data_IF_362214134329
#
_entry.id   IF_362214134329
#
_cell.length_a   1.000
_cell.length_b   1.000
_cell.length_c   1.000
_cell.angle_alpha   90.00
_cell.angle_beta   90.00
_cell.angle_gamma   90.00
#
_symmetry.space_group_name_H-M   'P 1'
#
loop_
_entity.id
_entity.type
_entity.pdbx_description
1 polymer ?
#
# COMPACT_ATOMS: atom_id res chain seq x y z
N UNK A 1 39.77 59.53 16.46
CA UNK A 1 38.61 59.69 17.33
C UNK A 1 37.39 59.14 17.35
N UNK A 2 36.68 58.51 17.85
CA UNK A 2 35.52 58.30 17.48
C UNK A 2 35.16 56.58 16.99
N UNK A 3 34.80 55.54 18.40
CA UNK A 3 34.09 54.71 18.40
C UNK A 3 32.78 54.99 17.56
N UNK A 4 31.16 54.36 17.11
CA UNK A 4 30.33 53.95 18.51
C UNK A 4 29.32 52.61 17.29
N UNK A 5 29.16 51.60 18.45
CA UNK A 5 27.90 50.52 18.08
C UNK A 5 26.86 50.65 16.89
N UNK A 6 26.66 49.20 16.27
CA UNK A 6 25.54 48.81 16.22
C UNK A 6 23.89 48.86 16.72
N UNK A 7 23.09 48.98 16.64
CA UNK A 7 21.52 48.67 17.00
C UNK A 7 20.53 49.84 16.23
N UNK A 8 19.40 49.53 15.68
CA UNK A 8 18.16 48.85 15.95
C UNK A 8 17.08 48.95 14.67
N UNK A 9 16.56 47.22 14.71
CA UNK A 9 15.47 47.16 14.03
C UNK A 9 14.81 48.12 12.79
N UNK A 10 14.22 47.55 11.96
CA UNK A 10 12.92 47.29 11.05
C UNK A 10 12.34 45.88 10.28
N UNK A 11 11.29 46.04 11.55
CA UNK A 11 10.03 45.24 11.23
C UNK A 11 9.66 44.65 9.80
N UNK A 12 9.71 43.37 9.33
CA UNK A 12 8.70 43.10 7.83
C UNK A 12 7.27 43.15 8.34
N UNK A 13 6.34 43.29 7.83
CA UNK A 13 4.95 43.49 7.53
C UNK A 13 4.94 42.72 6.40
N UNK A 14 3.36 41.40 6.73
CA UNK A 14 3.15 40.37 5.01
C UNK A 14 2.23 41.67 4.13
N UNK A 15 2.56 41.09 3.02
CA UNK A 15 1.55 42.23 2.20
C UNK A 15 -0.25 41.29 2.02
N UNK A 16 -0.94 42.51 2.26
CA UNK A 16 -2.04 42.50 1.91
C UNK A 16 -3.25 41.78 0.75
N UNK A 17 -4.12 40.81 0.82
CA UNK A 17 -4.84 40.75 -0.29
C UNK A 17 -5.29 41.81 -0.71
N UNK A 18 -5.09 42.16 -2.36
CA UNK A 18 -6.15 42.82 -3.55
C UNK A 18 -6.36 41.94 -4.94
N UNK A 19 -7.19 41.64 -4.80
CA UNK A 19 -7.85 42.06 -6.14
C UNK A 19 -7.57 41.23 -7.48
N UNK A 20 -8.18 40.10 -8.28
CA UNK A 20 -8.72 38.73 -9.33
C UNK A 20 -9.38 40.11 -10.79
N UNK A 21 -8.71 40.01 -11.25
CA UNK A 21 -9.87 40.45 -13.46
C UNK A 21 -10.17 39.25 -13.28
N UNK A 22 -11.66 39.36 -13.72
CA UNK A 22 -12.49 38.53 -14.47
C UNK A 22 -12.56 38.72 -15.71
N UNK A 23 -12.70 37.74 -16.70
CA UNK A 23 -12.85 37.74 -18.18
C UNK A 23 -13.83 36.60 -18.60
N UNK A 24 -15.06 37.11 -18.99
CA UNK A 24 -16.13 36.34 -19.73
C UNK A 24 -16.32 37.02 -20.43
N UNK A 25 -16.83 37.38 -22.04
CA UNK A 25 -16.77 35.64 -22.42
C UNK A 25 -16.68 35.67 -24.11
N UNK A 26 -16.69 34.97 -24.97
CA UNK A 26 -17.26 34.61 -26.24
C UNK A 26 -17.56 33.60 -26.67
N UNK A 27 -18.90 33.29 -26.87
CA UNK A 27 -19.92 31.95 -26.67
C UNK A 27 -19.91 31.92 -28.54
N UNK A 28 -19.10 30.71 -29.02
CA UNK A 28 -20.10 30.35 -30.30
C UNK A 28 -20.50 29.14 -30.11
N UNK A 29 -21.09 28.78 -30.62
CA UNK A 29 -22.09 27.31 -30.23
C UNK A 29 -21.81 26.31 -31.56
N UNK A 30 -21.60 24.91 -30.69
CA UNK A 30 -21.64 23.68 -31.48
C UNK A 30 -22.01 22.40 -30.21
N UNK A 31 -22.97 22.29 -30.62
CA UNK A 31 -23.37 21.04 -28.76
C UNK A 31 -22.19 19.90 -29.69
N UNK A 32 -21.01 20.45 -28.98
CA UNK A 32 -20.39 18.57 -28.48
C UNK A 32 -21.25 18.23 -27.69
N UNK A 33 -21.81 16.80 -28.44
CA UNK A 33 -21.86 15.51 -27.70
C UNK A 33 -20.92 14.88 -27.47
N UNK A 34 -20.04 15.54 -25.81
CA UNK A 34 -19.44 14.28 -25.12
C UNK A 34 -19.69 13.03 -25.93
N UNK A 35 -19.56 12.11 -26.55
CA UNK A 35 -19.43 11.05 -26.35
C UNK A 35 -18.79 10.52 -24.90
N UNK A 36 -19.25 9.71 -24.52
CA UNK A 36 -18.98 9.32 -23.26
C UNK A 36 -17.47 8.57 -23.18
N UNK A 37 -16.23 8.93 -22.94
CA UNK A 37 -15.42 8.31 -23.08
C UNK A 37 -15.80 7.18 -22.25
N UNK A 38 -15.93 6.03 -22.63
CA UNK A 38 -16.05 4.54 -21.63
C UNK A 38 -15.08 4.53 -20.42
N UNK A 39 -15.08 5.14 -19.54
CA UNK A 39 -14.36 4.41 -18.37
C UNK A 39 -13.91 3.27 -18.72
N UNK A 40 -12.39 2.89 -18.48
CA UNK A 40 -12.47 1.32 -18.23
C UNK A 40 -12.69 0.86 -17.23
N UNK A 41 -13.68 -0.28 -17.88
CA UNK A 41 -14.33 -1.16 -16.48
C UNK A 41 -13.13 -0.98 -15.52
N UNK A 42 -13.23 -0.95 -14.22
CA UNK A 42 -12.71 -0.99 -13.05
C UNK A 42 -13.41 -2.34 -13.03
N UNK A 43 -12.44 -3.97 -12.66
CA UNK A 43 -12.98 -5.14 -12.07
C UNK A 43 -14.02 -4.19 -11.15
N UNK A 44 -14.94 -4.90 -10.91
CA UNK A 44 -16.10 -4.51 -9.89
C UNK A 44 -15.92 -4.98 -8.66
N UNK A 45 -15.90 -4.16 -7.59
CA UNK A 45 -15.62 -4.88 -6.51
C UNK A 45 -15.88 -5.83 -6.25
N UNK A 46 -17.19 -6.51 -6.69
CA UNK A 46 -17.65 -8.02 -7.16
C UNK A 46 -16.93 -8.55 -7.77
N UNK A 47 -16.34 -8.84 -8.41
CA UNK A 47 -14.77 -9.31 -8.85
C UNK A 47 -13.53 -10.20 -8.05
N UNK A 48 -13.46 -9.42 -7.18
CA UNK A 48 -12.27 -9.21 -6.02
C UNK A 48 -12.96 -9.78 -4.28
N UNK A 49 -13.80 -9.57 -4.73
CA UNK A 49 -14.58 -10.05 -2.89
C UNK A 49 -14.99 -11.44 -3.59
N UNK A 50 -16.08 -12.00 -4.96
CA UNK A 50 -16.50 -12.92 -5.35
C UNK A 50 -15.18 -13.93 -5.51
N UNK A 51 -13.82 -12.97 -6.09
CA UNK A 51 -12.76 -13.52 -5.87
C UNK A 51 -11.91 -14.64 -4.17
N UNK A 52 -12.27 -13.63 -3.50
CA UNK A 52 -12.29 -13.89 -1.81
C UNK A 52 -12.90 -15.37 -1.25
N UNK A 53 -14.31 -14.99 -1.58
CA UNK A 53 -14.86 -15.84 -1.19
C UNK A 53 -14.70 -17.33 -1.78
N UNK A 54 -14.61 -17.24 -3.25
CA UNK A 54 -14.44 -18.74 -3.91
C UNK A 54 -13.09 -19.17 -3.46
N UNK A 55 -11.97 -18.05 -3.20
CA UNK A 55 -10.78 -18.76 -3.09
C UNK A 55 -10.64 -19.39 -1.15
N UNK A 56 -11.57 -18.93 -0.66
CA UNK A 56 -11.72 -19.56 0.66
C UNK A 56 -10.88 -21.14 0.78
N UNK A 57 -10.37 -21.07 1.36
CA UNK A 57 -9.21 -22.74 1.60
C UNK A 57 -8.35 -22.95 0.82
N UNK A 58 -8.43 -22.32 -0.19
CA UNK A 58 -7.26 -22.66 -1.06
C UNK A 58 -5.57 -22.25 -0.68
N UNK A 59 -5.06 -22.13 -1.47
CA UNK A 59 -3.43 -22.06 -0.78
C UNK A 59 -3.24 -20.14 -0.99
N UNK A 60 -3.70 -19.77 -2.09
CA UNK A 60 -3.98 -18.12 -1.99
C UNK A 60 -4.42 -17.53 -1.20
N UNK A 61 -5.88 -17.86 -0.94
CA UNK A 61 -6.39 -17.52 0.51
C UNK A 61 -5.68 -17.69 1.80
N UNK A 62 -5.35 -19.06 1.75
CA UNK A 62 -4.14 -18.95 3.27
C UNK A 62 -2.64 -18.29 3.25
N UNK A 63 -2.13 -17.92 2.22
CA UNK A 63 -0.97 -16.98 2.39
C UNK A 63 -1.93 -15.38 2.05
N UNK A 64 -2.94 -15.18 1.66
CA UNK A 64 -3.49 -14.26 2.18
C UNK A 64 -3.97 -13.65 3.39
N UNK A 65 -4.55 -14.35 4.20
CA UNK A 65 -4.30 -14.13 5.59
C UNK A 65 -3.63 -13.92 6.31
N UNK A 66 -2.29 -13.93 5.82
CA UNK A 66 -1.02 -13.11 6.26
C UNK A 66 -0.71 -11.47 6.07
N UNK A 67 -1.89 -11.19 5.06
CA UNK A 67 -1.67 -9.45 4.80
C UNK A 67 -3.24 -9.15 5.46
N UNK A 68 -2.59 -7.68 5.63
CA UNK A 68 -3.32 -7.11 6.92
C UNK A 68 -3.43 -5.06 6.69
N UNK A 69 -4.32 -5.07 7.03
CA UNK A 69 -4.58 -3.55 7.00
C UNK A 69 -3.33 -2.86 7.70
N UNK A 70 -2.81 -1.94 7.60
CA UNK A 70 -2.01 -1.09 8.70
C UNK A 70 -2.62 0.18 8.98
N UNK A 71 -3.09 0.30 10.31
CA UNK A 71 -3.97 1.27 10.64
C UNK A 71 -2.98 2.01 11.76
N UNK A 72 -3.43 3.80 11.59
CA UNK A 72 -2.88 4.49 12.48
C UNK A 72 -4.11 4.32 13.86
N UNK A 73 -4.07 4.45 15.12
CA UNK A 73 -4.99 4.13 15.76
C UNK A 73 -4.89 5.60 16.91
N UNK A 74 -5.44 6.28 17.62
CA UNK A 74 -5.54 7.58 18.33
C UNK A 74 -6.69 7.08 18.91
N UNK A 75 -6.46 7.47 20.76
CA UNK A 75 -7.19 7.46 21.80
C UNK A 75 -7.68 9.11 22.07
N UNK A 76 -8.18 9.68 22.01
CA UNK A 76 -8.51 10.72 22.18
C UNK A 76 -10.34 10.94 23.27
N UNK A 77 -10.15 11.43 24.42
CA UNK A 77 -11.22 11.95 25.10
C UNK A 77 -12.23 12.35 24.73
N UNK A 78 -13.75 12.24 24.66
CA UNK A 78 -14.30 12.85 24.14
C UNK A 78 -14.67 14.61 24.92
N UNK A 79 -15.69 15.20 24.52
CA UNK A 79 -16.31 16.69 25.26
C UNK A 79 -16.97 16.08 26.64
N UNK A 80 -17.73 14.70 26.77
CA UNK A 80 -18.81 13.96 28.09
C UNK A 80 -17.25 13.18 28.78
N UNK A 81 -15.95 12.87 28.41
CA UNK A 81 -15.26 12.43 29.31
C UNK A 81 -14.85 10.97 29.02
N UNK A 82 -15.33 10.34 27.79
CA UNK A 82 -15.66 9.36 27.19
C UNK A 82 -13.83 9.21 26.14
N UNK A 83 -13.62 7.57 26.41
CA UNK A 83 -12.54 7.54 25.61
C UNK A 83 -13.13 6.72 24.27
N UNK A 84 -12.39 7.60 23.09
CA UNK A 84 -13.08 6.84 21.70
C UNK A 84 -11.49 6.88 21.26
N UNK A 85 -12.13 5.29 21.00
CA UNK A 85 -10.69 5.17 19.53
C UNK A 85 -10.92 5.38 17.73
N UNK A 86 -10.13 6.13 17.61
CA UNK A 86 -9.98 6.55 15.99
C UNK A 86 -8.69 5.86 15.60
N UNK A 87 -9.41 5.41 14.05
CA UNK A 87 -8.66 4.53 13.25
C UNK A 87 -8.70 4.99 11.92
N UNK A 88 -7.55 5.17 11.34
CA UNK A 88 -7.87 5.43 9.75
C UNK A 88 -6.76 4.89 8.79
N UNK A 89 -7.03 3.97 8.45
CA UNK A 89 -6.77 3.06 7.27
C UNK A 89 -5.35 3.99 6.70
N UNK A 90 -3.79 3.41 6.75
CA UNK A 90 -2.56 3.85 5.78
C UNK A 90 -2.18 3.13 4.99
N UNK A 91 -2.78 1.93 4.58
CA UNK A 91 -2.15 0.60 3.22
C UNK A 91 -2.22 -0.32 3.81
N UNK A 92 -1.55 -1.37 3.47
CA UNK A 92 -1.48 -2.54 3.49
C UNK A 92 -0.02 -2.84 4.27
N UNK A 93 0.21 -4.30 4.60
CA UNK A 93 1.06 -4.93 5.47
C UNK A 93 1.09 -6.19 5.45
N UNK A 94 2.28 -7.16 5.28
CA UNK A 94 2.35 -8.60 5.19
C UNK A 94 3.29 -9.28 6.51
N UNK A 95 2.36 -9.85 7.04
CA UNK A 95 3.43 -10.81 8.65
C UNK A 95 4.48 -12.10 7.57
N UNK A 96 5.59 -11.08 7.79
CA UNK A 96 6.99 -12.36 7.99
C UNK A 96 7.50 -12.32 8.78
N UNK A 97 8.92 -13.60 8.33
CA UNK A 97 9.88 -13.22 9.04
C UNK A 97 9.81 -14.25 10.35
N UNK A 98 8.81 -14.87 10.40
CA UNK A 98 8.16 -16.65 11.61
C UNK A 98 7.56 -15.31 12.67
N UNK A 99 6.84 -14.42 11.80
CA UNK A 99 6.07 -13.44 12.88
C UNK A 99 6.39 -12.42 13.27
N UNK A 100 7.72 -12.49 12.83
CA UNK A 100 8.46 -11.08 14.39
C UNK A 100 8.22 -9.68 13.35
N UNK A 101 8.08 -9.72 12.31
CA UNK A 101 7.58 -8.45 11.34
C UNK A 101 6.93 -8.52 10.30
N UNK A 102 6.39 -7.33 10.24
CA UNK A 102 5.67 -6.83 9.30
C UNK A 102 6.65 -5.95 7.97
N UNK A 103 6.03 -6.19 6.37
CA UNK A 103 6.67 -5.92 5.82
C UNK A 103 5.72 -4.95 4.77
N UNK A 104 5.73 -3.44 4.69
CA UNK A 104 5.24 -2.60 3.99
C UNK A 104 5.68 -1.23 3.34
N UNK A 105 5.54 -0.48 2.74
CA UNK A 105 6.44 0.50 1.88
C UNK A 105 6.21 1.61 3.20
N UNK A 106 7.25 2.55 2.74
CA UNK A 106 7.84 3.46 3.57
C UNK A 106 6.73 4.61 3.90
N UNK A 107 6.34 5.27 2.60
CA UNK A 107 5.31 6.33 2.97
C UNK A 107 4.21 5.74 3.44
N UNK A 108 3.79 4.24 3.59
CA UNK A 108 2.53 4.09 4.46
C UNK A 108 3.22 4.27 5.74
N UNK A 109 4.19 3.81 6.57
CA UNK A 109 4.68 4.38 7.85
C UNK A 109 4.93 5.33 7.61
N UNK A 110 5.08 6.15 7.14
CA UNK A 110 5.75 7.85 7.03
C UNK A 110 4.20 8.74 6.68
N UNK A 111 2.67 7.78 6.35
CA UNK A 111 2.00 9.04 6.61
C UNK A 111 1.19 8.83 8.20
N UNK A 112 1.65 7.93 9.07
CA UNK A 112 1.50 7.86 10.40
C UNK A 112 2.00 9.25 11.54
N UNK A 113 0.49 9.65 12.08
CA UNK A 113 0.76 11.26 12.22
C UNK A 113 1.26 11.08 13.97
N UNK A 114 2.14 12.19 14.19
CA UNK A 114 2.62 12.21 15.62
C UNK A 114 1.77 11.76 16.43
N UNK A 115 2.03 10.86 17.45
CA UNK A 115 1.91 10.46 18.37
C UNK A 115 0.72 8.85 18.15
N UNK A 116 0.54 8.94 17.05
CA UNK A 116 -0.40 7.70 16.10
C UNK A 116 0.44 6.36 17.04
N UNK A 117 -0.56 5.57 17.21
CA UNK A 117 -0.24 4.00 17.46
C UNK A 117 -0.44 3.48 15.99
N UNK A 118 0.24 2.19 15.49
CA UNK A 118 0.39 1.45 14.39
C UNK A 118 0.19 -0.24 15.20
N UNK A 119 -1.00 -0.55 13.94
CA UNK A 119 -1.05 -1.79 13.88
C UNK A 119 -1.68 -2.23 12.69
N UNK A 120 -1.56 -3.64 12.63
CA UNK A 120 -2.15 -4.54 11.10
C UNK A 120 -3.17 -4.88 11.84
N UNK A 121 -4.17 -4.76 11.10
CA UNK A 121 -5.24 -5.62 11.43
C UNK A 121 -5.24 -7.02 10.10
N UNK A 122 -5.67 -7.90 10.68
CA UNK A 122 -5.45 -8.73 10.02
C UNK A 122 -6.66 -10.07 10.01
N UNK A 123 -7.39 -10.67 9.45
CA UNK A 123 -8.75 -11.39 9.11
C UNK A 123 -10.09 -10.00 9.25
N UNK A 124 -9.21 -9.04 8.33
CA UNK A 124 -9.85 -8.41 8.25
C UNK A 124 -11.03 -8.49 6.75
N UNK A 125 -12.11 -8.89 6.85
CA UNK A 125 -13.28 -9.34 6.04
C UNK A 125 -14.38 -9.19 6.29
N UNK A 126 -15.60 -8.30 5.17
CA UNK A 126 -16.95 -8.42 5.18
C UNK A 126 -17.28 -9.74 5.89
N UNK A 127 -18.35 -9.89 6.95
CA UNK A 127 -18.96 -11.07 7.10
C UNK A 127 -20.01 -10.99 7.16
N UNK A 128 -21.38 -12.09 6.77
CA UNK A 128 -22.57 -12.62 5.89
C UNK A 128 -23.77 -11.64 6.36
N UNK A 129 -23.58 -10.57 7.45
CA UNK A 129 -24.50 -9.13 7.43
C UNK A 129 -23.67 -7.90 6.78
N UNK A 130 -22.79 -8.05 5.83
CA UNK A 130 -22.35 -7.22 5.36
C UNK A 130 -21.23 -6.16 6.04
N UNK A 131 -21.17 -6.54 7.37
CA UNK A 131 -20.09 -5.39 8.34
C UNK A 131 -18.47 -6.17 8.29
N UNK A 132 -17.44 -4.85 8.46
CA UNK A 132 -16.34 -5.61 8.52
C UNK A 132 -16.24 -6.29 9.71
N UNK A 133 -15.51 -7.03 10.17
CA UNK A 133 -14.84 -7.94 10.93
C UNK A 133 -13.07 -7.89 11.11
N UNK A 134 -12.53 -7.63 12.28
CA UNK A 134 -11.28 -7.79 12.52
C UNK A 134 -11.18 -9.07 13.30
N UNK A 135 -10.21 -9.93 13.09
CA UNK A 135 -9.63 -11.11 13.77
C UNK A 135 -8.82 -10.92 14.74
N UNK A 136 -7.90 -9.92 14.23
CA UNK A 136 -6.59 -9.86 15.29
C UNK A 136 -6.01 -8.70 14.74
N UNK A 137 -5.75 -7.65 15.57
CA UNK A 137 -5.05 -6.20 16.00
C UNK A 137 -3.68 -7.17 16.33
N UNK A 138 -2.76 -6.74 15.35
CA UNK A 138 -1.20 -6.66 16.14
C UNK A 138 -0.65 -5.11 15.81
N UNK A 139 -0.07 -4.81 17.32
CA UNK A 139 0.44 -3.54 17.27
C UNK A 139 2.05 -3.86 17.08
N UNK A 140 2.44 -2.89 16.59
CA UNK A 140 3.90 -2.61 15.54
C UNK A 140 4.54 -1.36 16.35
N UNK A 141 5.89 -1.67 16.32
CA UNK A 141 6.85 -0.78 16.68
C UNK A 141 7.06 0.02 15.49
N UNK A 142 6.61 2.16 15.62
CA UNK A 142 6.83 2.49 14.51
C UNK A 142 7.97 2.81 14.20
N UNK A 143 9.00 2.49 15.10
CA UNK A 143 10.86 2.33 14.62
C UNK A 143 10.97 1.37 13.68
N UNK A 144 11.39 1.06 12.31
CA UNK A 144 11.56 0.27 11.37
C UNK A 144 12.52 -0.51 11.72
N UNK A 145 12.66 -1.58 11.52
CA UNK A 145 13.46 -2.49 11.95
C UNK A 145 14.88 -2.27 10.94
N UNK A 146 14.39 -2.26 9.93
CA UNK A 146 14.63 -2.03 8.52
C UNK A 146 13.91 -0.94 7.55
N UNK A 147 14.62 -0.40 6.02
CA UNK A 147 13.81 0.37 5.47
C UNK A 147 14.67 1.21 4.34
N UNK A 148 14.00 1.28 3.52
CA UNK A 148 15.24 2.45 2.27
C UNK A 148 14.14 3.27 1.77
N UNK A 149 14.24 4.33 1.69
CA UNK A 149 13.53 5.52 0.94
C UNK A 149 13.06 5.14 -0.54
N UNK A 150 14.21 4.99 -1.31
CA UNK A 150 14.47 4.59 -3.16
C UNK A 150 13.82 3.24 -2.91
N UNK A 151 14.00 2.03 -2.56
CA UNK A 151 13.20 1.31 -2.92
C UNK A 151 12.16 0.77 -1.69
N UNK A 152 11.34 2.80 -1.53
CA UNK A 152 10.16 2.33 -0.71
C UNK A 152 9.70 1.29 0.18
N UNK A 153 10.33 0.86 1.25
CA UNK A 153 10.35 -0.13 2.02
C UNK A 153 9.99 -0.36 3.33
N UNK A 154 9.18 -0.70 4.14
CA UNK A 154 9.67 -0.79 5.90
C UNK A 154 9.47 -2.30 5.99
N UNK A 155 10.03 -2.55 7.50
CA UNK A 155 9.77 -3.75 8.07
C UNK A 155 9.86 -3.40 9.45
N UNK A 156 8.51 -3.68 9.96
CA UNK A 156 8.11 -2.96 11.06
C UNK A 156 7.95 -4.59 12.09
N UNK A 157 8.37 -4.08 13.54
CA UNK A 157 8.82 -5.31 14.69
C UNK A 157 7.32 -5.52 15.21
N UNK A 158 6.90 -6.16 15.11
CA UNK A 158 5.69 -7.03 16.09
C UNK A 158 5.69 -6.83 16.83
N UNK A 159 4.99 -5.79 17.94
CA UNK A 159 4.99 -5.46 19.33
C UNK A 159 4.23 -6.75 20.31
N UNK A 160 4.28 -7.72 19.95
CA UNK A 160 3.72 -8.91 21.04
C UNK A 160 4.66 -9.48 21.74
N UNK A 161 4.00 -9.88 22.83
CA UNK A 161 4.99 -11.11 24.03
C UNK A 161 5.21 -12.51 23.23
N UNK A 162 6.09 -13.01 23.37
CA UNK A 162 6.83 -14.55 23.03
C UNK A 162 5.24 -15.09 22.65
N UNK A 163 4.53 -15.56 23.85
CA UNK A 163 3.85 -16.70 23.69
C UNK A 163 2.29 -15.91 22.53
N UNK A 164 2.32 -14.61 22.57
CA UNK A 164 1.20 -14.33 21.51
C UNK A 164 1.66 -14.06 20.44
N UNK A 165 2.86 -14.12 20.24
CA UNK A 165 3.45 -14.35 19.02
C UNK A 165 3.19 -15.65 17.80
N UNK A 166 3.45 -16.36 19.37
CA UNK A 166 3.89 -18.31 18.79
C UNK A 166 1.88 -18.27 18.63
N UNK A 167 1.17 -18.03 18.67
CA UNK A 167 -0.62 -17.90 18.86
C UNK A 167 -0.53 -17.48 17.09
N UNK A 168 0.04 -15.90 16.72
CA UNK A 168 -0.66 -15.39 15.84
C UNK A 168 0.04 -16.39 14.59
N UNK A 169 1.39 -16.48 14.43
CA UNK A 169 1.70 -17.46 13.53
C UNK A 169 0.96 -18.89 13.42
N UNK A 170 0.69 -19.58 14.38
CA UNK A 170 -0.32 -20.46 13.94
C UNK A 170 -1.83 -19.91 13.40
N UNK A 171 -2.16 -18.62 14.20
CA UNK A 171 -3.66 -18.53 13.28
C UNK A 171 -3.58 -17.59 11.98
N UNK A 172 -2.13 -17.13 11.27
CA UNK A 172 -1.75 -16.12 10.52
C UNK A 172 -0.39 -16.92 9.99
N UNK A 173 -0.49 -17.89 9.53
CA UNK A 173 1.15 -18.16 9.06
C UNK A 173 2.16 -17.34 8.48
N UNK A 174 3.19 -16.87 8.47
CA UNK A 174 3.51 -15.41 7.70
C UNK A 174 3.89 -16.10 6.35
N UNK A 175 4.36 -14.66 5.76
CA UNK A 175 4.46 -15.26 4.05
C UNK A 175 6.62 -15.02 4.19
N UNK A 176 6.78 -15.82 3.12
CA UNK A 176 8.70 -15.25 3.01
C UNK A 176 8.55 -14.90 1.67
N UNK A 177 9.76 -14.38 2.08
CA UNK A 177 10.37 -13.53 0.63
C UNK A 177 11.54 -14.05 -0.17
N UNK A 178 11.29 -14.36 -1.41
CA UNK A 178 11.47 -15.05 -2.30
C UNK A 178 13.13 -14.62 -2.40
N UNK A 179 14.04 -15.69 -2.15
CA UNK A 179 15.66 -15.89 -2.38
C UNK A 179 15.98 -15.70 -3.76
N UNK A 180 16.39 -14.33 -4.08
CA UNK A 180 17.44 -14.50 -5.46
C UNK A 180 16.32 -14.00 -6.55
N UNK A 181 17.16 -13.61 -7.58
CA UNK A 181 15.95 -12.66 -8.58
C UNK A 181 15.08 -13.36 -8.98
N UNK A 182 13.68 -13.15 -8.63
CA UNK A 182 12.41 -14.46 -8.37
C UNK A 182 11.66 -13.08 -8.97
N UNK A 183 11.53 -12.18 -9.45
CA UNK A 183 10.73 -11.23 -10.58
C UNK A 183 11.13 -11.83 -11.71
N UNK A 184 9.94 -12.54 -12.51
CA UNK A 184 10.80 -12.93 -14.10
C UNK A 184 8.98 -12.10 -14.63
N UNK A 185 9.93 -11.60 -15.95
CA UNK A 185 8.18 -11.33 -16.60
C UNK A 185 7.89 -12.70 -17.23
N UNK A 186 6.25 -12.36 -17.22
CA UNK A 186 5.04 -13.27 -17.50
C UNK A 186 5.01 -14.18 -16.22
N UNK A 187 5.75 -14.48 -15.71
CA UNK A 187 5.61 -14.57 -14.25
C UNK A 187 4.16 -14.65 -13.49
N UNK A 188 3.51 -15.26 -12.84
CA UNK A 188 1.84 -15.53 -12.64
C UNK A 188 2.12 -15.05 -11.13
N UNK A 189 1.07 -13.93 -10.59
CA UNK A 189 1.24 -13.47 -9.37
C UNK A 189 -0.20 -13.45 -9.21
N UNK A 190 -0.26 -13.03 -7.30
CA UNK A 190 -1.49 -12.44 -6.72
C UNK A 190 -1.17 -11.67 -6.07
N UNK A 191 -1.75 -10.64 -5.84
CA UNK A 191 -2.33 -9.61 -5.06
C UNK A 191 -2.92 -9.22 -3.86
N UNK A 192 -2.78 -9.93 -2.53
CA UNK A 192 -4.20 -9.64 -1.62
C UNK A 192 -3.42 -8.20 -1.29
N UNK A 193 -4.67 -7.78 -1.17
CA UNK A 193 -4.22 -6.23 -0.73
C UNK A 193 -5.39 -5.84 0.41
N UNK A 194 -5.62 -4.33 1.11
CA UNK A 194 -6.25 -4.04 1.19
C UNK A 194 -7.14 -2.34 1.50
N UNK A 195 -6.46 -2.06 -0.27
CA UNK A 195 -7.58 -0.90 -0.98
C UNK A 195 -8.92 -0.38 -0.70
N UNK A 196 -9.95 -1.66 -0.77
CA UNK A 196 -11.44 -1.21 -0.58
C UNK A 196 -12.17 -1.31 0.49
N UNK A 197 -10.67 -1.41 1.90
CA UNK A 197 -11.23 -1.78 3.51
C UNK A 197 -10.80 -3.16 3.68
N UNK A 198 -11.86 -4.13 2.77
CA UNK A 198 -11.58 -5.19 3.15
C UNK A 198 -10.44 -5.94 2.26
N UNK A 199 -10.11 -7.36 2.99
CA UNK A 199 -9.39 -8.04 2.43
C UNK A 199 -9.66 -8.84 0.65
N UNK A 200 -8.82 -7.42 -0.27
CA UNK A 200 -8.93 -8.30 -1.84
C UNK A 200 -8.17 -9.00 -1.95
N UNK A 201 -8.41 -10.40 -3.17
CA UNK A 201 -7.32 -11.05 -3.93
C UNK A 201 -7.53 -11.01 -4.95
N UNK A 202 -6.33 -9.80 -5.59
CA UNK A 202 -5.84 -9.60 -7.04
C UNK A 202 -5.42 -10.52 -7.84
N UNK A 203 -5.69 -11.50 -8.35
CA UNK A 203 -5.35 -12.37 -9.20
C UNK A 203 -5.70 -12.52 -10.71
N UNK A 204 -6.62 -11.99 -11.31
CA UNK A 204 -6.73 -11.75 -12.34
C UNK A 204 -6.94 -10.06 -13.18
N UNK A 205 -6.16 -10.12 -14.02
CA UNK A 205 -6.10 -8.38 -14.66
C UNK A 205 -7.83 -8.00 -14.75
N UNK A 206 -7.33 -6.80 -15.23
CA UNK A 206 -8.38 -6.05 -15.99
C UNK A 206 -8.91 -6.71 -17.25
N UNK A 207 -8.97 -7.53 -18.12
CA UNK A 207 -9.20 -8.74 -19.08
C UNK A 207 -9.54 -10.15 -18.65
N UNK A 208 -9.76 -10.43 -17.08
CA UNK A 208 -9.99 -11.73 -16.82
C UNK A 208 -8.92 -12.74 -17.20
N UNK A 209 -7.28 -12.28 -17.16
CA UNK A 209 -6.46 -12.98 -17.34
C UNK A 209 -5.93 -13.28 -16.33
N UNK A 210 -5.44 -14.61 -16.08
CA UNK A 210 -4.53 -14.25 -14.45
C UNK A 210 -3.55 -13.22 -14.36
N UNK A 211 -3.35 -12.25 -13.60
CA UNK A 211 -2.49 -11.32 -13.04
C UNK A 211 -0.76 -11.80 -13.21
N UNK A 212 0.03 -10.79 -14.38
CA UNK A 212 1.51 -11.03 -14.49
C UNK A 212 2.31 -9.78 -14.20
N UNK A 213 3.89 -10.22 -13.58
CA UNK A 213 4.65 -9.17 -13.45
C UNK A 213 4.86 -8.87 -15.27
N UNK A 214 4.91 -7.51 -15.45
CA UNK A 214 4.60 -7.55 -17.55
C UNK A 214 6.20 -6.49 -17.60
N UNK A 215 6.95 -6.34 -16.68
CA UNK A 215 7.62 -5.36 -17.23
C UNK A 215 9.08 -5.07 -16.11
N UNK A 216 10.41 -4.58 -17.00
CA UNK A 216 10.86 -3.85 -15.38
C UNK A 216 10.80 -2.28 -16.22
N UNK A 217 11.20 -1.24 -15.30
CA UNK A 217 11.55 0.41 -15.31
C UNK A 217 12.68 0.45 -16.60
N UNK A 218 12.58 1.28 -17.74
CA UNK A 218 13.16 1.26 -18.86
C UNK A 218 13.95 -0.03 -19.51
N UNK A 219 12.81 -0.92 -19.44
CA UNK A 219 13.70 -2.69 -19.78
C UNK A 219 14.79 -2.90 -19.23
N UNK A 220 15.00 -1.85 -17.96
CA UNK A 220 16.30 -2.89 -17.46
C UNK A 220 16.28 -3.71 -16.33
N UNK A 221 16.35 -4.72 -16.18
CA UNK A 221 15.70 -5.81 -15.35
C UNK A 221 17.09 -5.75 -13.60
N UNK A 222 17.89 -4.76 -14.21
CA UNK A 222 19.00 -4.05 -12.79
C UNK A 222 17.90 -2.99 -11.84
N UNK A 223 16.83 -2.55 -12.41
CA UNK A 223 16.27 -1.33 -12.04
C UNK A 223 15.35 -1.97 -10.26
N UNK A 224 14.85 -1.05 -9.87
CA UNK A 224 14.19 -1.37 -8.54
C UNK A 224 13.20 -2.08 -8.59
N UNK A 225 12.52 -1.92 -9.91
CA UNK A 225 11.08 -1.17 -9.97
C UNK A 225 10.70 -2.70 -11.18
N UNK A 226 9.49 -3.36 -10.75
CA UNK A 226 8.96 -4.54 -11.84
C UNK A 226 7.40 -3.98 -11.79
N UNK A 227 6.90 -3.81 -13.27
CA UNK A 227 5.64 -3.50 -13.32
C UNK A 227 4.50 -4.56 -13.67
N UNK A 228 2.95 -4.80 -13.02
CA UNK A 228 2.14 -5.71 -12.84
C UNK A 228 1.07 -5.16 -13.64
N UNK A 229 0.05 -6.15 -14.27
CA UNK A 229 -1.36 -5.41 -14.38
C UNK A 229 -2.61 -6.49 -13.14
N UNK A 230 -1.92 -6.73 -11.92
CA UNK A 230 -2.24 -7.04 -10.92
C UNK A 230 -3.66 -5.59 -10.51
N UNK A 231 -5.23 -5.82 -10.12
CA UNK A 231 -5.71 -4.87 -9.80
C UNK A 231 -4.83 -3.96 -8.74
N UNK A 232 -5.34 -2.67 -8.61
CA UNK A 232 -4.46 -2.09 -7.66
C UNK A 232 -5.34 -0.58 -7.40
N UNK A 233 -5.51 0.19 -6.91
CA UNK A 233 -6.08 1.16 -6.23
C UNK A 233 -5.53 1.94 -4.90
N UNK A 234 -5.75 3.34 -4.32
CA UNK A 234 -5.41 3.91 -3.13
C UNK A 234 -5.50 2.95 -2.07
N UNK A 235 -5.02 2.65 -0.95
CA UNK A 235 -5.13 1.77 0.12
C UNK A 235 -4.16 0.38 -0.45
N UNK A 236 -4.00 -0.21 -1.62
CA UNK A 236 -3.04 -1.03 -1.95
C UNK A 236 -1.33 -0.76 -1.76
N UNK A 237 -1.04 0.00 -1.48
CA UNK A 237 0.26 0.50 -1.39
C UNK A 237 0.35 -0.32 -0.06
N UNK A 238 2.20 -1.58 -0.26
CA UNK A 238 2.37 -2.17 0.50
C UNK A 238 2.00 -3.73 0.68
N UNK A 239 1.36 -3.92 -0.24
CA UNK A 239 0.49 -5.18 -0.89
C UNK A 239 1.70 -6.23 -1.74
N UNK A 240 1.72 -7.27 -0.73
CA UNK A 240 2.69 -7.90 -1.66
C UNK A 240 2.16 -8.56 -3.11
N UNK A 241 3.19 -8.64 -3.85
CA UNK A 241 2.94 -9.77 -5.31
C UNK A 241 3.57 -11.11 -4.74
N UNK A 242 2.90 -11.69 -4.57
CA UNK A 242 3.09 -13.68 -4.70
C UNK A 242 2.93 -14.29 -5.73
N UNK A 243 4.30 -14.82 -5.98
CA UNK A 243 4.30 -16.19 -7.15
C UNK A 243 3.22 -17.10 -6.97
N UNK A 244 2.49 -17.42 -7.87
CA UNK A 244 1.75 -18.14 -7.77
C UNK A 244 1.77 -20.11 -7.11
N UNK A 245 3.51 -20.19 -8.25
CA UNK A 245 4.03 -21.52 -8.26
C UNK A 245 4.62 -21.61 -7.08
N UNK A 246 5.29 -20.32 -6.30
CA UNK A 246 6.39 -20.78 -5.07
C UNK A 246 5.30 -20.07 -3.62
N UNK A 247 4.46 -19.17 -3.43
CA UNK A 247 4.01 -18.91 -2.58
C UNK A 247 4.59 -17.63 -1.53
N UNK A 248 5.56 -16.83 -2.42
CA UNK A 248 7.09 -16.21 -1.93
C UNK A 248 6.63 -14.98 -2.19
N UNK A 249 6.88 -14.26 -1.78
CA UNK A 249 7.11 -12.76 -2.05
C UNK A 249 7.80 -12.59 -3.21
N UNK A 250 7.60 -11.47 -3.77
CA UNK A 250 8.76 -11.82 -5.05
C UNK A 250 9.20 -9.84 -5.47
N UNK A 251 7.89 -9.28 -5.26
CA UNK A 251 7.91 -7.69 -5.26
C UNK A 251 6.52 -7.10 -4.23
N UNK A 252 7.31 -5.65 -3.86
CA UNK A 252 6.09 -5.15 -2.59
C UNK A 252 5.62 -3.68 -3.51
N UNK A 253 4.15 -3.90 -3.57
CA UNK A 253 3.26 -2.92 -4.38
C UNK A 253 3.39 -1.68 -3.85
N UNK A 254 3.62 -0.38 -4.52
CA UNK A 254 3.66 1.04 -3.99
C UNK A 254 2.94 1.92 -5.11
N UNK A 255 2.75 1.81 -6.22
CA UNK A 255 2.28 2.82 -6.91
C UNK A 255 1.39 2.17 -8.18
N UNK A 256 0.98 3.39 -9.07
CA UNK A 256 0.20 2.84 -10.35
C UNK A 256 1.64 3.83 -11.36
N UNK A 257 1.48 3.70 -12.35
CA UNK A 257 2.15 4.39 -13.38
C UNK A 257 1.24 3.91 -14.74
N UNK A 258 1.42 5.17 -15.37
CA UNK A 258 0.50 5.32 -16.96
C UNK A 258 2.38 4.61 -17.77
N UNK A 259 2.29 3.78 -17.87
CA UNK A 259 3.37 2.95 -18.92
C UNK A 259 2.93 2.40 -20.10
N UNK A 260 3.85 2.64 -21.48
CA UNK A 260 3.84 2.09 -22.48
C UNK A 260 4.72 0.74 -22.63
N UNK A 261 3.61 -0.07 -21.92
CA UNK A 261 4.67 -2.06 -22.09
C UNK A 261 4.33 -2.33 -23.21
N UNK A 262 5.21 -2.62 -24.34
CA UNK A 262 5.28 -3.57 -25.35
C UNK A 262 3.61 -2.91 -26.19
N UNK A 263 4.41 -1.43 -26.24
CA UNK A 263 3.64 -0.63 -27.06
C UNK A 263 2.22 -0.44 -26.99
N UNK A 264 1.98 -0.72 -25.45
CA UNK A 264 0.29 -0.49 -25.45
C UNK A 264 0.25 0.81 -24.34
N UNK A 265 -0.11 1.62 -23.95
CA UNK A 265 -0.21 2.43 -22.62
C UNK A 265 -1.48 2.22 -21.93
N UNK A 266 -0.89 1.50 -20.99
CA UNK A 266 -1.63 1.19 -19.52
C UNK A 266 -1.69 1.56 -18.17
N UNK A 267 -2.45 1.43 -17.96
CA UNK A 267 -2.35 1.69 -15.75
C UNK A 267 -1.93 0.20 -15.29
N UNK A 268 -0.37 0.11 -15.04
CA UNK A 268 0.04 -0.67 -14.40
C UNK A 268 0.52 -0.32 -13.22
N UNK A 269 0.65 -1.40 -12.39
CA UNK A 269 0.77 -1.29 -10.86
C UNK A 269 2.20 -1.22 -11.01
N UNK A 270 3.47 -0.45 -9.96
CA UNK A 270 4.99 -0.27 -9.61
C UNK A 270 4.78 -0.96 -8.69
N UNK A 271 6.07 -2.32 -8.47
CA UNK A 271 6.55 -2.40 -7.40
C UNK A 271 8.04 -2.88 -7.18
N UNK A 272 8.52 -2.62 -6.19
CA UNK A 272 9.85 -2.87 -5.55
C UNK A 272 10.15 -4.40 -5.58
N UNK A 273 11.08 -4.80 -6.39
CA UNK A 273 11.62 -6.34 -6.22
C UNK A 273 12.15 -6.57 -5.04
N UNK A 274 11.87 -7.54 -4.73
CA UNK A 274 12.05 -8.56 -3.34
C UNK A 274 13.59 -8.53 -2.73
N UNK A 275 14.39 -9.03 -4.21
CA UNK A 275 15.69 -9.33 -4.17
C UNK A 275 16.56 -8.16 -3.71
N UNK A 276 15.99 -6.76 -4.58
CA UNK A 276 16.64 -5.72 -4.01
C UNK A 276 16.61 -4.83 -2.10
N UNK A 277 15.39 -5.49 -1.68
CA UNK A 277 15.04 -5.45 -0.61
C UNK A 277 15.61 -6.54 0.33
N UNK A 278 15.88 -7.39 -0.02
CA UNK A 278 16.38 -8.73 0.42
C UNK A 278 18.27 -8.52 0.84
N UNK A 279 18.56 -7.99 -0.36
CA UNK A 279 19.63 -6.84 -0.52
C UNK A 279 20.28 -6.35 0.07
N UNK A 280 19.84 -5.45 1.06
CA UNK A 280 19.50 -4.08 1.66
C UNK A 280 19.36 -4.61 2.71
N UNK A 281 18.25 -5.48 3.24
CA UNK A 281 18.50 -5.91 4.59
C UNK A 281 19.53 -6.84 4.83
N UNK A 282 20.75 -7.58 3.96
CA UNK A 282 21.65 -8.16 4.53
C UNK A 282 22.54 -7.40 5.06
N UNK A 283 22.90 -6.11 4.43
CA UNK A 283 23.83 -5.39 4.57
C UNK A 283 24.28 -4.78 6.03
N UNK A 284 22.91 -4.97 6.68
CA UNK A 284 22.94 -4.02 8.08
C UNK A 284 23.12 -4.75 9.44
#
# INVERSE_FOLDING_TARGET
>A
MNSVNNTLTHRYQPPSLAERPSYAGAVSGKPSYSTPTAVPQHAPFSLQNYANASLKGTPMHTAARAVGSIHEVTVARDSWGYERVYSRSLGTGSLINDGNSVLTNQHVRDALARGGKLELWLGYEQNNTGRMEVERRVPLDPKPLSGDARLDYAELRVDLPAGEKKALVEQFPPLKLASGPQASLGQKVFMPNHGQEALGISFLNARGQPSTLKGYDQDDAYQDTVYHDAFKEPGTSGSPLISVDSGEIVALHYGSIGASVNGQRDSMGAATRIDLIQQHRRRR
#
